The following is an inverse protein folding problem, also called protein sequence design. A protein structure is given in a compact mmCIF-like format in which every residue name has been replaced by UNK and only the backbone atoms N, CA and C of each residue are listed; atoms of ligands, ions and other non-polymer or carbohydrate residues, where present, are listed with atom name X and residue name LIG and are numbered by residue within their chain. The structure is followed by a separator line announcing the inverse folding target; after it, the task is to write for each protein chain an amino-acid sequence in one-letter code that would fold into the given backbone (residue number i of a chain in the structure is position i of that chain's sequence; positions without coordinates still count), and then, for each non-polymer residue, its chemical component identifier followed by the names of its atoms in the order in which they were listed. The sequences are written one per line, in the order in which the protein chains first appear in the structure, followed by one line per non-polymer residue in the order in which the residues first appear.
data_IF_903534561677
#
_entry.id   IF_903534561677
#
_cell.length_a   1.000
_cell.length_b   1.000
_cell.length_c   1.000
_cell.angle_alpha   90.00
_cell.angle_beta   90.00
_cell.angle_gamma   90.00
#
_symmetry.space_group_name_H-M   'P 1'
#
loop_
_entity.id
_entity.type
_entity.pdbx_description
1 polymer ?
#
# COMPACT_ATOMS: atom_id res chain seq x y z
N UNK A 1 20.97 -2.60 1.50
CA UNK A 1 19.90 -1.63 1.41
C UNK A 1 19.17 -1.85 2.28
N UNK A 2 18.76 -0.69 2.76
CA UNK A 2 17.75 -0.60 4.55
C UNK A 2 17.26 -1.59 3.99
N UNK A 3 17.09 -2.34 5.37
CA UNK A 3 15.55 -3.29 5.72
C UNK A 3 14.69 -2.47 6.23
N UNK A 4 14.10 -1.28 5.34
CA UNK A 4 13.69 0.03 5.70
C UNK A 4 12.55 0.02 5.98
N UNK A 5 11.57 -0.58 6.93
CA UNK A 5 10.36 0.24 6.94
C UNK A 5 9.87 1.53 6.66
N UNK A 6 9.18 1.40 5.81
CA UNK A 6 9.04 2.49 5.33
C UNK A 6 7.56 3.17 6.33
N UNK A 7 7.08 3.95 6.89
CA UNK A 7 6.12 4.33 7.80
C UNK A 7 5.34 5.07 7.05
N UNK A 8 5.48 5.60 5.42
CA UNK A 8 4.41 5.78 4.66
C UNK A 8 3.83 4.88 3.77
N UNK A 9 4.51 3.82 4.25
CA UNK A 9 4.13 2.27 3.01
C UNK A 9 3.91 1.65 3.82
N UNK A 10 2.61 1.82 4.79
CA UNK A 10 1.61 0.87 5.15
C UNK A 10 0.30 1.64 4.24
N UNK A 11 0.43 3.24 3.85
CA UNK A 11 -0.99 3.62 2.83
C UNK A 11 -0.47 3.58 1.23
N UNK A 12 0.71 2.52 0.71
CA UNK A 12 0.74 2.49 -0.36
C UNK A 12 1.82 3.33 -1.14
N UNK A 13 2.78 3.12 -1.31
CA UNK A 13 3.36 4.14 -2.18
C UNK A 13 4.47 2.90 -3.19
N UNK A 14 4.32 1.74 -3.07
CA UNK A 14 5.18 0.74 -3.93
C UNK A 14 4.52 0.99 -5.36
N UNK A 15 6.07 2.02 -6.00
CA UNK A 15 6.01 1.31 -7.33
C UNK A 15 7.71 0.48 -6.71
N UNK A 16 6.94 -0.64 -7.46
CA UNK A 16 8.12 -1.87 -7.51
C UNK A 16 8.94 -1.09 -8.55
N UNK A 17 10.49 -1.25 -7.56
CA UNK A 17 11.87 -1.03 -7.99
C UNK A 17 12.09 -2.22 -9.32
N UNK A 18 11.22 -1.90 -9.96
CA UNK A 18 12.09 -2.60 -11.56
C UNK A 18 11.68 -1.70 -12.47
N UNK A 19 13.16 -2.07 -12.70
CA UNK A 19 13.82 -0.81 -13.76
C UNK A 19 13.34 -1.29 -16.05
N UNK A 20 12.88 -2.12 -15.91
CA UNK A 20 12.06 -2.80 -16.80
C UNK A 20 10.49 -2.31 -17.16
N UNK A 21 10.45 -2.28 -15.64
CA UNK A 21 8.09 -1.81 -16.38
C UNK A 21 8.56 -0.43 -16.76
N UNK A 22 7.38 -0.21 -17.46
CA UNK A 22 7.14 1.10 -18.00
C UNK A 22 6.93 1.75 -16.47
N UNK A 23 6.80 3.13 -16.61
CA UNK A 23 6.35 4.19 -15.02
C UNK A 23 4.75 4.39 -15.41
N UNK A 24 3.90 4.26 -16.68
CA UNK A 24 3.02 4.47 -16.67
C UNK A 24 2.37 3.10 -16.54
N UNK A 25 2.57 2.34 -16.63
CA UNK A 25 1.71 0.44 -16.31
C UNK A 25 1.95 0.54 -14.78
N UNK A 26 3.49 0.90 -14.06
CA UNK A 26 3.28 0.84 -12.79
C UNK A 26 2.60 1.66 -11.84
N UNK A 27 2.19 2.92 -12.94
CA UNK A 27 1.27 3.85 -12.25
C UNK A 27 -0.26 3.46 -12.04
N UNK A 28 -0.38 2.63 -13.19
CA UNK A 28 -2.11 2.27 -13.86
C UNK A 28 -2.14 1.06 -12.31
N UNK A 29 -1.27 -0.15 -12.12
CA UNK A 29 -1.14 -0.92 -11.46
C UNK A 29 -0.97 -0.63 -10.13
N UNK A 30 -0.55 0.70 -9.42
CA UNK A 30 -0.82 0.87 -8.47
C UNK A 30 -2.26 1.59 -7.89
N UNK A 31 -3.01 1.84 -8.73
CA UNK A 31 -4.61 2.86 -8.99
C UNK A 31 -4.85 1.92 -8.88
N UNK A 32 -5.28 0.71 -9.38
CA UNK A 32 -6.11 -0.36 -9.17
C UNK A 32 -5.55 -1.31 -8.10
N UNK A 33 -4.72 -1.28 -7.44
CA UNK A 33 -4.30 -1.76 -6.32
C UNK A 33 -5.10 -0.56 -5.02
N UNK A 34 -5.00 0.83 -5.21
CA UNK A 34 -5.69 1.60 -4.66
C UNK A 34 -7.17 1.47 -4.61
N UNK A 35 -7.28 1.32 -5.68
CA UNK A 35 -9.00 0.71 -5.74
C UNK A 35 -9.56 -0.14 -4.93
N UNK A 36 -8.95 -1.11 -5.25
CA UNK A 36 -9.18 -2.40 -4.80
C UNK A 36 -9.25 -2.97 -3.31
N UNK A 37 -8.19 -1.78 -2.82
CA UNK A 37 -7.57 -1.90 -0.95
C UNK A 37 -8.81 -1.01 -0.58
N UNK A 38 -8.99 0.05 -1.19
CA UNK A 38 -10.17 1.12 -0.78
C UNK A 38 -11.56 0.66 -0.39
N UNK A 39 -12.22 -0.38 -1.43
CA UNK A 39 -13.11 -0.90 -1.27
C UNK A 39 -13.31 -1.96 -0.69
N UNK A 40 -12.37 -2.67 -0.69
CA UNK A 40 -11.65 -4.32 1.04
C UNK A 40 -12.45 -3.26 2.13
N UNK A 41 -11.83 -1.91 2.58
CA UNK A 41 -11.31 -1.31 3.60
C UNK A 41 -12.85 -1.17 4.09
N UNK A 42 -13.80 -0.69 2.72
CA UNK A 42 -15.62 -0.09 2.89
C UNK A 42 -16.30 -1.47 2.75
N UNK A 43 -15.52 -2.68 2.81
CA UNK A 43 -16.57 -4.26 2.69
C UNK A 43 -17.24 -4.08 1.40
N UNK A 44 -17.26 -3.28 0.36
CA UNK A 44 -17.55 -3.10 -1.00
C UNK A 44 -17.13 -4.51 -2.00
N UNK A 45 -15.91 -4.70 -1.53
CA UNK A 45 -14.77 -6.13 -2.16
C UNK A 45 -14.82 -6.83 -0.88
N UNK A 46 -14.78 -8.54 -0.96
CA UNK A 46 -14.27 -9.17 -0.61
C UNK A 46 -12.84 -8.90 -0.47
N UNK A 47 -11.81 -9.32 0.46
CA UNK A 47 -10.53 -9.32 0.88
C UNK A 47 -9.49 -9.70 -0.01
N UNK A 48 -9.98 -11.61 -0.70
CA UNK A 48 -9.60 -12.09 -1.92
C UNK A 48 -9.73 -11.39 -3.03
N UNK A 49 -10.38 -10.23 -3.73
CA UNK A 49 -9.70 -9.03 -4.93
C UNK A 49 -8.58 -8.56 -4.47
N UNK A 50 -8.12 -8.40 -3.62
CA UNK A 50 -7.12 -7.74 -3.21
C UNK A 50 -5.64 -8.48 -3.11
N UNK A 51 -6.03 -9.93 -2.74
CA UNK A 51 -5.08 -10.78 -3.04
C UNK A 51 -4.88 -11.42 -4.55
N UNK A 52 -5.78 -11.40 -5.03
CA UNK A 52 -5.56 -11.82 -6.52
C UNK A 52 -5.12 -10.20 -7.92
N UNK A 53 -5.30 -9.16 -7.08
CA UNK A 53 -4.57 -7.95 -7.53
C UNK A 53 -3.05 -8.06 -7.49
N UNK A 54 -2.81 -8.49 -6.03
CA UNK A 54 -1.49 -8.58 -5.87
C UNK A 54 -0.47 -9.24 -6.68
N UNK A 55 -1.38 -10.84 -6.70
CA UNK A 55 -0.97 -12.46 -7.52
C UNK A 55 -0.64 -12.26 -9.20
N UNK A 56 -1.79 -10.50 -9.60
CA UNK A 56 -1.94 -10.94 -11.08
C UNK A 56 -0.32 -9.57 -11.24
N UNK A 57 -0.51 -9.00 -10.36
CA UNK A 57 1.20 -7.98 -10.52
C UNK A 57 2.10 -8.55 -9.79
N UNK A 58 2.59 -9.58 -9.65
CA UNK A 58 3.69 -10.21 -8.98
C UNK A 58 4.01 -9.77 -7.95
N UNK A 59 2.77 -9.73 -7.08
CA UNK A 59 3.45 -9.14 -5.57
C UNK A 59 3.31 -10.01 -4.78
N UNK A 60 4.45 -10.87 -3.45
CA UNK A 60 3.83 -11.43 -3.51
C UNK A 60 2.37 -11.27 -2.15
N UNK A 61 1.41 -11.80 -2.18
CA UNK A 61 0.14 -11.59 -0.74
C UNK A 61 0.52 -11.23 0.41
N UNK A 62 1.32 -12.70 0.63
CA UNK A 62 1.84 -12.73 2.27
C UNK A 62 2.63 -11.99 2.74
N UNK A 63 3.68 -11.41 1.64
CA UNK A 63 4.67 -10.90 2.39
C UNK A 63 4.58 -9.31 2.48
N UNK A 64 3.41 -8.80 1.55
CA UNK A 64 2.85 -7.28 1.06
C UNK A 64 2.13 -7.32 2.68
N UNK A 65 0.85 -8.37 3.15
CA UNK A 65 0.49 -8.23 4.42
C UNK A 65 1.22 -8.47 5.86
N UNK A 66 2.48 -9.19 5.71
CA UNK A 66 3.79 -8.46 6.87
C UNK A 66 3.96 -7.58 6.85
N UNK A 67 4.79 -6.71 5.45
CA UNK A 67 5.30 -5.88 5.89
C UNK A 67 4.35 -4.37 5.99
N UNK A 68 3.10 -4.64 5.39
CA UNK A 68 1.88 -3.59 5.62
C UNK A 68 1.81 -3.48 7.19
N UNK A 69 1.59 -4.91 7.43
CA UNK A 69 0.81 -4.54 9.35
C UNK A 69 2.27 -4.43 9.89
N UNK A 70 3.49 -4.73 9.50
CA UNK A 70 5.07 -4.42 10.56
C UNK A 70 5.18 -2.63 10.66
N UNK A 71 4.41 -2.07 9.20
CA UNK A 71 4.90 -0.64 8.99
C UNK A 71 3.41 0.20 10.01
N UNK A 72 2.36 -0.51 9.75
CA UNK A 72 0.91 0.22 10.68
C UNK A 72 1.39 0.04 12.34
N UNK A 73 2.06 -1.34 12.78
CA UNK A 73 2.32 -1.41 14.01
C UNK A 73 3.58 -0.08 14.19
N UNK A 74 4.43 0.02 12.99
CA UNK A 74 5.44 1.08 13.83
C UNK A 74 5.06 2.86 13.84
N UNK A 75 3.78 2.85 12.52
CA UNK A 75 3.26 3.85 13.10
C UNK A 75 2.00 4.25 14.47
N UNK A 76 1.49 3.26 15.18
CA UNK A 76 0.69 3.10 16.11
C UNK A 76 2.07 2.79 17.62
N UNK A 77 3.06 2.41 17.48
CA UNK A 77 3.89 2.23 18.63
C UNK A 77 4.28 3.61 18.81
N UNK A 78 4.65 4.00 17.86
CA UNK A 78 5.51 5.85 17.73
C UNK A 78 4.59 6.80 17.94
N UNK A 79 3.06 6.52 17.85
CA UNK A 79 2.39 7.68 18.03
C UNK A 79 2.40 8.81 17.08
N UNK A 80 2.80 8.30 15.74
CA UNK A 80 2.94 8.84 14.39
C UNK A 80 1.54 9.41 14.12
N UNK A 81 0.94 11.04 14.10
CA UNK A 81 0.00 10.89 13.36
C UNK A 81 -0.36 10.98 12.32
N UNK A 82 -1.69 10.76 11.30
CA UNK A 82 -2.08 10.79 10.24
C UNK A 82 -3.06 12.19 10.10
N UNK A 83 -3.10 12.77 9.16
CA UNK A 83 -4.00 13.28 8.36
C UNK A 83 -4.78 13.08 6.83
N UNK A 84 -5.86 13.29 6.63
CA UNK A 84 -6.08 13.03 5.40
C UNK A 84 -6.13 14.61 4.28
N UNK A 85 -5.35 14.79 3.50
CA UNK A 85 -5.78 16.25 2.90
C UNK A 85 -6.95 16.05 1.94
N UNK A 86 -6.74 17.16 1.16
CA UNK A 86 -7.56 17.44 0.48
C UNK A 86 -8.56 16.36 -0.80
N UNK A 87 -7.38 15.67 -1.29
CA UNK A 87 -7.18 14.36 -1.89
C UNK A 87 -7.90 12.86 -1.30
N UNK A 88 -7.90 12.91 0.23
CA UNK A 88 -8.33 11.99 0.64
C UNK A 88 -7.00 11.18 1.01
N UNK A 89 -5.86 11.64 0.53
CA UNK A 89 -4.80 11.13 1.00
C UNK A 89 -4.28 10.91 2.47
N UNK A 90 -4.10 9.81 3.14
CA UNK A 90 -3.44 9.63 4.78
C UNK A 90 -1.98 10.36 4.36
N UNK A 91 -1.51 11.53 5.31
CA UNK A 91 -0.25 11.86 5.49
C UNK A 91 -0.08 12.22 6.82
N UNK A 92 1.65 11.92 6.94
CA UNK A 92 1.88 12.19 8.29
C UNK A 92 1.79 13.94 8.88
N UNK A 93 1.79 13.93 10.04
CA UNK A 93 1.24 15.31 10.25
C UNK A 93 2.62 15.69 11.58
N UNK A 94 3.07 16.64 11.26
CA UNK A 94 4.12 16.81 12.46
C UNK A 94 2.82 17.59 13.20
#
# INVERSE_FOLDING_TARGET
MANGIDALDPFMTWFREDPNLDPAVEAAMLAERQDILQRTLTDDLPGEALLECLLEQGINPDHWLDVTTENLNYVIDNGIPFASNEAGILLPVH
#
